data_IF_988276809214
#
_entry.id   IF_988276809214
#
_cell.length_a   1.000
_cell.length_b   1.000
_cell.length_c   1.000
_cell.angle_alpha   90.00
_cell.angle_beta   90.00
_cell.angle_gamma   90.00
#
_symmetry.space_group_name_H-M   'P 1'
#
loop_
_entity.id
_entity.type
_entity.pdbx_description
1 polymer ?
#
# COMPACT_ATOMS: atom_id res chain seq x y z
N UNK A 1 -27.38 -14.59 -102.03
CA UNK A 1 -26.36 -13.58 -101.10
C UNK A 1 -27.15 -13.33 -99.98
N UNK A 2 -28.48 -13.43 -99.77
CA UNK A 2 -29.04 -13.47 -98.29
C UNK A 2 -28.42 -14.22 -97.15
N UNK A 3 -28.24 -15.10 -97.92
CA UNK A 3 -27.60 -16.44 -96.44
C UNK A 3 -26.08 -16.66 -96.07
N UNK A 4 -25.47 -15.69 -97.16
CA UNK A 4 -24.37 -15.17 -96.45
C UNK A 4 -23.90 -14.22 -95.06
N UNK A 5 -24.79 -13.23 -95.41
CA UNK A 5 -24.89 -12.08 -94.39
C UNK A 5 -25.86 -12.51 -92.78
N UNK A 6 -26.64 -13.52 -92.88
CA UNK A 6 -26.92 -13.88 -92.12
C UNK A 6 -26.05 -15.17 -91.49
N UNK A 7 -25.65 -15.81 -92.03
CA UNK A 7 -24.35 -16.22 -91.38
C UNK A 7 -22.82 -15.57 -90.64
N UNK A 8 -22.98 -14.38 -91.03
CA UNK A 8 -21.94 -13.66 -90.30
C UNK A 8 -22.50 -12.70 -89.29
N UNK A 9 -23.55 -12.59 -89.51
CA UNK A 9 -24.16 -11.87 -88.35
C UNK A 9 -24.16 -12.94 -87.42
N UNK A 10 -24.68 -13.93 -87.62
CA UNK A 10 -24.88 -15.40 -86.53
C UNK A 10 -23.95 -15.68 -86.09
N UNK A 11 -22.29 -15.26 -86.66
CA UNK A 11 -21.32 -16.03 -86.58
C UNK A 11 -20.84 -14.69 -85.32
N UNK A 12 -21.20 -13.66 -85.48
CA UNK A 12 -21.13 -12.37 -84.75
C UNK A 12 -21.62 -12.24 -83.48
N UNK A 13 -22.81 -12.14 -82.98
CA UNK A 13 -23.67 -12.81 -82.61
C UNK A 13 -23.22 -13.64 -81.41
N UNK A 14 -22.69 -14.99 -82.12
CA UNK A 14 -22.17 -16.52 -81.18
C UNK A 14 -20.91 -15.49 -80.64
N UNK A 15 -20.00 -15.13 -81.05
CA UNK A 15 -19.06 -14.76 -80.57
C UNK A 15 -19.29 -14.18 -79.51
N UNK A 16 -20.00 -12.53 -79.69
CA UNK A 16 -20.23 -11.82 -78.69
C UNK A 16 -21.27 -12.57 -77.35
N UNK A 17 -22.13 -13.49 -77.61
CA UNK A 17 -22.15 -14.54 -76.46
C UNK A 17 -21.03 -15.03 -76.24
N UNK A 18 -20.33 -15.27 -76.63
CA UNK A 18 -19.06 -16.21 -75.87
C UNK A 18 -18.35 -15.60 -75.04
N UNK A 19 -17.89 -14.33 -75.24
CA UNK A 19 -17.54 -13.19 -74.83
C UNK A 19 -18.54 -12.91 -73.07
N UNK A 20 -19.47 -12.67 -73.42
CA UNK A 20 -20.56 -12.11 -72.28
C UNK A 20 -20.22 -13.66 -71.47
N UNK A 21 -20.99 -14.60 -72.14
CA UNK A 21 -20.82 -15.93 -70.93
C UNK A 21 -19.75 -16.51 -70.18
N UNK A 22 -18.05 -15.81 -70.84
CA UNK A 22 -17.28 -15.93 -70.66
C UNK A 22 -16.84 -15.15 -68.80
N UNK A 23 -17.51 -13.52 -69.39
CA UNK A 23 -17.21 -12.91 -68.07
C UNK A 23 -18.56 -13.00 -67.18
N UNK A 24 -19.92 -13.53 -67.36
CA UNK A 24 -20.71 -14.05 -66.18
C UNK A 24 -19.95 -15.14 -65.91
N UNK A 25 -19.43 -16.17 -66.36
CA UNK A 25 -18.79 -17.29 -65.79
C UNK A 25 -18.12 -17.18 -64.74
N UNK A 26 -16.91 -16.24 -65.28
CA UNK A 26 -15.31 -15.64 -64.26
C UNK A 26 -16.19 -14.95 -62.66
N UNK A 27 -17.23 -14.38 -62.92
CA UNK A 27 -17.99 -13.61 -61.62
C UNK A 27 -19.27 -14.77 -61.32
N UNK A 28 -19.68 -15.43 -61.61
CA UNK A 28 -19.89 -16.57 -60.95
C UNK A 28 -19.19 -17.62 -59.97
N UNK A 29 -17.70 -17.64 -60.65
CA UNK A 29 -16.79 -18.48 -60.07
C UNK A 29 -16.24 -17.63 -59.08
N UNK A 30 -16.16 -16.69 -58.43
CA UNK A 30 -15.77 -15.61 -57.59
C UNK A 30 -16.64 -14.80 -56.64
N UNK A 31 -18.31 -14.56 -56.85
CA UNK A 31 -18.55 -14.42 -56.14
C UNK A 31 -19.93 -15.35 -55.62
N UNK A 32 -20.86 -14.72 -55.00
CA UNK A 32 -22.07 -15.34 -54.40
C UNK A 32 -22.88 -14.25 -55.13
N UNK A 33 -23.77 -16.05 -56.11
CA UNK A 33 -24.49 -15.39 -57.05
C UNK A 33 -26.13 -15.98 -57.09
N UNK A 34 -27.20 -15.30 -56.67
CA UNK A 34 -28.12 -15.85 -56.90
C UNK A 34 -29.50 -14.91 -58.09
N UNK A 35 -30.15 -15.97 -58.57
CA UNK A 35 -31.40 -15.66 -58.83
C UNK A 35 -32.79 -15.55 -58.61
N UNK A 36 -33.25 -14.00 -58.98
CA UNK A 36 -34.64 -14.35 -58.55
C UNK A 36 -35.90 -13.77 -59.35
N UNK A 37 -37.36 -15.05 -59.39
CA UNK A 37 -37.89 -14.93 -59.90
C UNK A 37 -38.90 -13.49 -59.70
N UNK A 38 -39.59 -13.02 -60.71
CA UNK A 38 -40.02 -11.40 -61.13
C UNK A 38 -40.75 -11.36 -59.44
N UNK A 39 -41.37 -12.24 -58.66
CA UNK A 39 -41.49 -12.28 -57.50
C UNK A 39 -41.01 -12.23 -56.52
N UNK A 40 -40.05 -11.98 -56.48
CA UNK A 40 -38.67 -12.33 -55.33
C UNK A 40 -38.17 -13.38 -54.89
N UNK A 41 -39.05 -14.83 -55.43
CA UNK A 41 -38.44 -16.00 -54.89
C UNK A 41 -37.20 -16.21 -55.87
N UNK A 42 -36.18 -17.06 -54.69
CA UNK A 42 -34.91 -17.51 -54.95
C UNK A 42 -35.09 -18.65 -56.21
N UNK A 43 -34.65 -18.63 -57.36
CA UNK A 43 -34.97 -19.29 -58.69
C UNK A 43 -33.78 -20.21 -58.55
N UNK A 44 -32.44 -19.44 -58.40
CA UNK A 44 -30.96 -20.40 -58.47
C UNK A 44 -29.99 -19.91 -57.67
N UNK A 45 -29.13 -20.89 -57.23
CA UNK A 45 -28.34 -19.88 -56.68
C UNK A 45 -26.73 -20.54 -56.76
N UNK A 46 -25.57 -20.56 -57.24
CA UNK A 46 -24.48 -20.88 -56.91
C UNK A 46 -23.60 -21.53 -55.61
N UNK A 47 -22.81 -22.23 -55.89
CA UNK A 47 -22.22 -23.16 -54.97
C UNK A 47 -21.41 -22.09 -53.74
N UNK A 48 -21.11 -21.01 -54.85
CA UNK A 48 -20.01 -20.43 -53.32
C UNK A 48 -21.45 -20.15 -52.32
N UNK A 49 -22.20 -19.13 -52.71
CA UNK A 49 -23.88 -19.25 -51.93
C UNK A 49 -23.90 -20.06 -51.00
N UNK A 50 -23.98 -21.22 -51.75
CA UNK A 50 -24.49 -22.46 -50.58
C UNK A 50 -23.21 -22.33 -49.77
N UNK A 51 -21.73 -22.61 -49.75
CA UNK A 51 -20.98 -22.91 -49.07
C UNK A 51 -20.81 -21.76 -48.14
N UNK A 52 -20.62 -20.10 -48.53
CA UNK A 52 -20.60 -19.13 -47.50
C UNK A 52 -21.51 -18.86 -46.73
N UNK A 53 -22.94 -19.08 -47.29
CA UNK A 53 -24.70 -18.78 -46.41
C UNK A 53 -24.53 -19.97 -45.84
N UNK A 54 -24.22 -20.92 -45.73
CA UNK A 54 -24.39 -21.82 -45.36
C UNK A 54 -26.28 -22.99 -45.12
N UNK A 55 -26.21 -22.42 -46.39
CA UNK A 55 -27.36 -23.43 -46.48
C UNK A 55 -27.55 -24.56 -47.80
N UNK A 56 -28.55 -25.69 -47.71
CA UNK A 56 -28.84 -26.43 -48.68
C UNK A 56 -29.10 -26.18 -49.90
N UNK A 57 -29.21 -26.12 -51.10
CA UNK A 57 -30.16 -26.08 -52.31
C UNK A 57 -32.02 -25.95 -51.98
N UNK A 58 -32.01 -27.20 -51.07
CA UNK A 58 -33.28 -26.99 -51.34
C UNK A 58 -33.84 -26.20 -49.93
N UNK A 59 -33.51 -25.78 -48.99
CA UNK A 59 -33.90 -24.35 -47.86
C UNK A 59 -34.26 -23.80 -48.73
N UNK A 60 -33.30 -23.38 -49.72
CA UNK A 60 -33.74 -22.06 -50.68
C UNK A 60 -34.43 -21.73 -51.85
N UNK A 61 -33.82 -22.60 -52.53
CA UNK A 61 -35.27 -22.92 -54.04
C UNK A 61 -36.76 -22.68 -53.28
N UNK A 62 -37.52 -21.35 -54.01
CA UNK A 62 -38.82 -20.91 -54.26
C UNK A 62 -38.83 -20.11 -53.06
N UNK A 63 -38.24 -20.03 -52.28
CA UNK A 63 -38.31 -19.52 -50.78
C UNK A 63 -38.47 -17.95 -51.14
N UNK A 64 -38.97 -17.30 -50.53
CA UNK A 64 -38.62 -15.53 -51.05
C UNK A 64 -37.37 -15.02 -50.59
N UNK A 65 -36.82 -14.16 -50.81
CA UNK A 65 -35.45 -14.02 -50.57
C UNK A 65 -35.69 -13.13 -49.16
N UNK A 66 -36.84 -12.18 -49.18
CA UNK A 66 -37.60 -11.38 -47.72
C UNK A 66 -37.53 -12.55 -46.51
N UNK A 67 -37.48 -13.71 -47.00
CA UNK A 67 -37.95 -14.76 -45.38
C UNK A 67 -35.98 -14.98 -44.95
N UNK A 68 -34.99 -14.50 -45.48
CA UNK A 68 -34.03 -14.83 -45.39
C UNK A 68 -33.24 -13.42 -45.03
N UNK A 69 -33.94 -12.56 -44.63
CA UNK A 69 -33.48 -11.41 -44.02
C UNK A 69 -33.66 -11.12 -42.67
N UNK A 70 -32.93 -10.77 -41.80
CA UNK A 70 -33.05 -10.88 -40.07
C UNK A 70 -34.35 -9.80 -40.04
N UNK A 71 -34.84 -10.29 -38.98
CA UNK A 71 -36.37 -9.53 -38.84
C UNK A 71 -36.22 -8.16 -38.41
N UNK A 72 -35.17 -7.57 -37.66
CA UNK A 72 -34.43 -6.34 -37.49
C UNK A 72 -34.11 -5.29 -38.18
N UNK A 73 -33.15 -6.06 -39.09
CA UNK A 73 -32.92 -5.37 -40.41
C UNK A 73 -34.28 -4.94 -41.44
N UNK A 74 -35.23 -5.26 -41.19
CA UNK A 74 -37.04 -5.31 -42.17
C UNK A 74 -36.91 -3.73 -42.27
N UNK A 75 -36.49 -2.94 -41.06
CA UNK A 75 -36.76 -1.30 -41.01
C UNK A 75 -35.91 -1.22 -41.34
N UNK A 76 -34.78 -1.33 -41.80
CA UNK A 76 -33.75 -0.54 -41.95
C UNK A 76 -33.49 0.32 -42.98
N UNK A 77 -33.21 1.21 -43.28
CA UNK A 77 -33.62 1.55 -44.96
C UNK A 77 -32.65 1.70 -45.73
N UNK A 78 -32.03 1.03 -45.55
CA UNK A 78 -31.05 -0.03 -46.76
C UNK A 78 -32.03 -1.16 -47.40
N UNK A 79 -32.56 -1.60 -46.21
CA UNK A 79 -33.66 -3.27 -46.83
C UNK A 79 -34.75 -2.67 -47.31
N UNK A 80 -35.23 -1.34 -46.84
CA UNK A 80 -36.18 -0.51 -47.74
C UNK A 80 -36.10 -0.52 -49.40
N UNK A 81 -34.67 0.30 -49.61
CA UNK A 81 -34.37 0.14 -50.68
C UNK A 81 -33.98 -0.69 -51.45
N UNK A 82 -33.37 -1.83 -51.01
CA UNK A 82 -33.43 -3.20 -51.99
C UNK A 82 -35.18 -3.90 -51.81
N UNK A 83 -35.66 -3.58 -51.47
CA UNK A 83 -37.14 -4.14 -51.90
C UNK A 83 -37.83 -3.37 -52.73
N UNK A 84 -37.34 -1.87 -52.60
CA UNK A 84 -38.16 -1.15 -53.36
C UNK A 84 -37.31 -1.27 -54.99
N UNK A 85 -36.11 -1.46 -54.87
CA UNK A 85 -35.27 -1.87 -56.12
C UNK A 85 -36.06 -3.58 -56.85
N UNK A 86 -36.08 -3.95 -56.18
CA UNK A 86 -36.77 -5.49 -56.62
C UNK A 86 -38.62 -5.20 -56.91
N UNK A 87 -38.88 -4.38 -56.43
CA UNK A 87 -40.42 -3.95 -56.75
C UNK A 87 -40.48 -3.48 -58.01
N UNK A 88 -40.04 -2.47 -58.33
CA UNK A 88 -40.06 -1.49 -59.46
C UNK A 88 -38.76 -1.94 -61.22
N UNK A 89 -37.94 -3.22 -60.36
CA UNK A 89 -37.47 -3.71 -61.23
C UNK A 89 -36.11 -2.45 -61.60
N UNK A 90 -35.50 -2.19 -61.08
CA UNK A 90 -34.66 -0.95 -61.08
C UNK A 90 -33.54 -1.57 -60.46
N UNK A 91 -31.77 -1.07 -60.63
CA UNK A 91 -31.06 -1.79 -60.66
C UNK A 91 -30.64 -1.60 -59.02
N UNK A 92 -29.81 -2.23 -58.44
CA UNK A 92 -29.51 -1.94 -56.46
C UNK A 92 -27.83 -2.17 -56.51
N UNK A 93 -27.20 -1.34 -56.35
CA UNK A 93 -26.17 -1.47 -55.86
C UNK A 93 -25.73 -0.78 -53.85
N UNK A 94 -25.33 -1.94 -52.80
CA UNK A 94 -25.20 -1.60 -51.92
C UNK A 94 -25.17 -2.51 -50.63
N UNK A 95 -25.38 -2.85 -49.56
CA UNK A 95 -24.95 -3.75 -48.42
C UNK A 95 -26.24 -4.20 -48.20
N UNK A 96 -26.62 -5.95 -47.85
CA UNK A 96 -27.63 -6.98 -47.80
C UNK A 96 -27.21 -7.47 -46.83
N UNK A 97 -28.15 -6.96 -45.77
CA UNK A 97 -28.25 -8.37 -44.64
C UNK A 97 -28.81 -9.39 -44.64
N UNK A 98 -28.42 -10.58 -44.94
CA UNK A 98 -28.61 -11.98 -44.79
C UNK A 98 -28.50 -12.54 -43.70
N UNK A 99 -29.42 -13.33 -43.18
CA UNK A 99 -29.13 -14.55 -41.98
C UNK A 99 -28.47 -15.80 -43.09
N UNK A 100 -27.49 -16.30 -42.60
CA UNK A 100 -27.09 -17.49 -42.79
C UNK A 100 -27.90 -19.21 -42.27
N UNK A 101 -27.48 -20.15 -42.78
CA UNK A 101 -28.45 -21.06 -42.22
C UNK A 101 -28.01 -21.88 -41.22
N UNK A 102 -27.00 -21.30 -40.14
CA UNK A 102 -26.79 -21.48 -38.75
C UNK A 102 -27.61 -20.21 -37.81
N UNK A 103 -28.23 -19.31 -38.62
CA UNK A 103 -28.41 -18.16 -37.28
C UNK A 103 -27.73 -16.79 -37.41
N UNK A 104 -26.42 -17.10 -38.18
CA UNK A 104 -25.70 -15.79 -38.08
C UNK A 104 -25.99 -14.93 -39.09
N UNK A 105 -25.54 -14.10 -39.11
CA UNK A 105 -25.70 -12.79 -40.44
C UNK A 105 -24.56 -12.74 -40.87
N UNK A 106 -25.18 -12.37 -42.30
CA UNK A 106 -24.29 -11.85 -43.39
C UNK A 106 -24.66 -10.62 -44.04
N UNK A 107 -22.94 -9.80 -44.10
CA UNK A 107 -22.97 -8.54 -44.50
C UNK A 107 -22.50 -8.97 -45.67
N UNK A 108 -23.51 -8.44 -46.68
CA UNK A 108 -23.32 -8.61 -48.56
C UNK A 108 -23.29 -7.03 -49.35
N UNK A 109 -21.82 -7.44 -49.61
CA UNK A 109 -21.55 -6.13 -50.31
C UNK A 109 -22.94 -6.62 -52.16
N UNK A 110 -23.67 -6.15 -52.21
CA UNK A 110 -24.51 -6.63 -53.34
C UNK A 110 -25.04 -5.78 -54.45
N UNK A 111 -25.20 -6.59 -55.80
CA UNK A 111 -25.10 -5.57 -56.85
C UNK A 111 -26.82 -6.72 -58.08
N UNK A 112 -27.53 -5.76 -58.12
CA UNK A 112 -29.12 -6.69 -58.36
C UNK A 112 -29.27 -5.93 -59.74
N UNK A 113 -29.25 -6.92 -60.76
CA UNK A 113 -29.21 -6.40 -62.12
C UNK A 113 -30.91 -6.99 -62.21
N UNK A 114 -32.10 -6.10 -62.86
CA UNK A 114 -33.20 -6.78 -63.57
C UNK A 114 -32.57 -7.52 -65.16
N UNK A 115 -32.76 -8.58 -64.94
CA UNK A 115 -32.66 -9.54 -66.76
C UNK A 115 -34.06 -8.87 -67.44
N UNK A 116 -34.69 -8.75 -68.14
CA UNK A 116 -35.49 -8.35 -69.26
C UNK A 116 -35.56 -9.18 -70.80
N UNK A 117 -36.89 -9.85 -70.93
CA UNK A 117 -37.03 -10.35 -71.87
C UNK A 117 -37.12 -9.51 -73.02
N UNK A 118 -36.95 -9.71 -74.57
CA UNK A 118 -37.06 -8.88 -75.83
C UNK A 118 -38.91 -8.17 -75.55
N UNK A 119 -39.44 -8.28 -74.90
CA UNK A 119 -40.88 -7.45 -75.03
C UNK A 119 -40.84 -6.93 -73.63
N UNK A 120 -39.77 -6.29 -73.14
CA UNK A 120 -39.73 -5.52 -71.96
C UNK A 120 -39.76 -5.98 -70.56
N UNK A 121 -40.21 -7.02 -70.04
CA UNK A 121 -40.74 -7.64 -68.95
C UNK A 121 -39.75 -8.32 -68.18
N UNK A 122 -39.88 -8.18 -66.79
CA UNK A 122 -38.94 -8.97 -66.26
C UNK A 122 -38.73 -10.25 -66.03
N UNK A 123 -37.59 -11.17 -66.87
CA UNK A 123 -37.40 -12.64 -66.59
C UNK A 123 -37.13 -12.66 -65.30
N UNK A 124 -35.78 -12.02 -65.05
CA UNK A 124 -35.53 -12.53 -63.13
C UNK A 124 -34.39 -11.59 -62.77
N UNK A 125 -34.06 -11.22 -61.63
CA UNK A 125 -32.80 -10.56 -61.23
C UNK A 125 -31.96 -11.69 -61.18
N UNK A 126 -30.63 -10.61 -61.38
CA UNK A 126 -29.49 -11.46 -61.37
C UNK A 126 -28.83 -10.78 -60.10
N UNK A 127 -28.68 -11.26 -58.88
CA UNK A 127 -27.94 -10.94 -57.76
C UNK A 127 -26.32 -11.29 -57.39
N UNK A 128 -25.51 -10.80 -57.61
CA UNK A 128 -23.94 -10.41 -57.52
C UNK A 128 -23.47 -9.66 -56.07
N UNK A 129 -22.70 -11.08 -55.10
CA UNK A 129 -22.65 -10.30 -53.56
C UNK A 129 -21.54 -10.91 -53.36
N UNK A 130 -20.66 -10.27 -52.68
CA UNK A 130 -19.31 -10.52 -51.71
C UNK A 130 -19.87 -10.52 -50.52
N UNK A 131 -19.07 -11.04 -49.91
CA UNK A 131 -19.06 -11.14 -47.83
C UNK A 131 -17.80 -10.31 -47.25
N UNK A 132 -18.95 -9.42 -46.78
CA UNK A 132 -17.93 -8.62 -45.69
C UNK A 132 -18.00 -8.78 -44.45
N UNK A 133 -18.74 -9.79 -44.00
CA UNK A 133 -18.67 -9.96 -42.87
C UNK A 133 -17.46 -10.43 -41.51
N UNK A 134 -16.78 -10.65 -42.08
CA UNK A 134 -15.32 -10.52 -41.22
C UNK A 134 -14.84 -9.60 -41.06
N UNK A 135 -14.60 -8.81 -42.05
CA UNK A 135 -14.04 -7.18 -42.14
C UNK A 135 -14.93 -6.31 -41.20
N UNK A 136 -15.82 -6.17 -41.26
CA UNK A 136 -17.36 -5.40 -40.68
C UNK A 136 -17.73 -5.96 -38.97
N UNK A 137 -17.08 -7.26 -38.91
CA UNK A 137 -17.02 -7.66 -37.31
C UNK A 137 -15.97 -7.48 -36.43
N UNK A 138 -14.64 -7.27 -37.56
CA UNK A 138 -13.36 -7.21 -36.75
C UNK A 138 -13.25 -6.11 -36.74
N UNK A 139 -13.66 -5.06 -37.81
CA UNK A 139 -14.02 -3.50 -37.44
C UNK A 139 -14.62 -2.77 -36.34
N UNK A 140 -15.64 -3.58 -36.07
CA UNK A 140 -16.49 -3.59 -34.92
C UNK A 140 -16.46 -3.60 -33.46
N UNK A 141 -15.48 -4.88 -33.42
CA UNK A 141 -14.03 -5.16 -32.26
C UNK A 141 -13.45 -4.60 -31.56
N UNK A 142 -12.34 -4.04 -33.10
CA UNK A 142 -11.74 -3.06 -32.40
C UNK A 142 -12.33 -1.75 -32.21
N UNK A 143 -13.40 -1.17 -32.73
CA UNK A 143 -13.81 -0.04 -32.23
C UNK A 143 -14.60 -0.02 -30.90
N UNK A 144 -15.23 -1.10 -30.67
CA UNK A 144 -15.83 -1.50 -29.22
C UNK A 144 -14.48 -1.63 -28.41
N UNK A 145 -13.80 -2.65 -28.75
CA UNK A 145 -12.74 -2.11 -27.78
C UNK A 145 -11.64 -1.38 -27.31
N UNK A 146 -11.19 -0.49 -28.29
CA UNK A 146 -10.80 0.98 -28.51
C UNK A 146 -11.71 1.92 -27.31
N UNK A 147 -13.03 2.03 -27.80
CA UNK A 147 -14.19 2.74 -26.83
C UNK A 147 -14.40 1.95 -25.72
N UNK A 148 -14.12 0.79 -25.00
CA UNK A 148 -13.80 0.20 -23.82
C UNK A 148 -12.58 1.09 -22.71
N UNK A 149 -11.29 1.55 -23.54
CA UNK A 149 -9.98 1.51 -23.13
C UNK A 149 -10.71 3.22 -23.04
N UNK A 150 -10.79 4.10 -23.76
CA UNK A 150 -11.03 5.56 -23.77
C UNK A 150 -12.19 6.13 -22.66
N UNK A 151 -12.97 4.93 -22.58
CA UNK A 151 -14.02 5.50 -21.22
C UNK A 151 -13.56 5.09 -19.76
N UNK A 152 -12.08 4.11 -19.16
CA UNK A 152 -12.01 3.90 -18.48
C UNK A 152 -10.37 4.33 -18.13
N UNK A 153 -9.88 5.20 -19.32
CA UNK A 153 -8.30 5.86 -19.16
C UNK A 153 -8.43 7.55 -19.36
N UNK A 154 -7.21 7.89 -18.98
CA UNK A 154 -7.42 9.39 -19.60
C UNK A 154 -6.44 9.41 -20.87
N UNK A 155 -7.17 9.99 -21.94
CA UNK A 155 -6.40 10.04 -23.24
C UNK A 155 -6.37 11.07 -23.80
N UNK A 156 -5.24 11.64 -24.16
CA UNK A 156 -4.92 12.94 -24.79
C UNK A 156 -3.90 12.80 -26.13
N UNK A 157 -4.48 13.50 -27.24
CA UNK A 157 -3.47 13.14 -28.46
C UNK A 157 -2.84 14.93 -28.68
N UNK A 158 -1.42 14.05 -29.33
CA UNK A 158 -0.56 15.10 -29.78
C UNK A 158 -0.16 15.08 -31.12
N UNK A 159 0.10 16.16 -31.60
CA UNK A 159 0.60 16.61 -32.93
C UNK A 159 2.74 16.13 -32.69
N UNK A 160 3.20 16.25 -33.67
CA UNK A 160 4.19 15.55 -33.92
C UNK A 160 5.45 16.17 -33.28
N UNK A 161 4.63 17.92 -33.00
CA UNK A 161 5.57 19.11 -32.06
C UNK A 161 5.36 18.71 -30.58
N UNK A 162 4.32 18.35 -30.03
CA UNK A 162 3.81 18.23 -29.26
C UNK A 162 2.82 19.26 -28.43
N UNK A 163 2.18 19.76 -29.66
CA UNK A 163 0.74 20.51 -29.47
C UNK A 163 -0.05 19.57 -29.29
N UNK A 164 -1.61 19.81 -28.20
CA UNK A 164 -2.43 18.91 -27.84
C UNK A 164 -3.55 19.06 -29.01
N UNK A 165 -4.35 17.94 -29.63
CA UNK A 165 -5.23 17.93 -30.48
C UNK A 165 -6.26 17.37 -30.32
N UNK A 166 -6.33 16.29 -29.20
CA UNK A 166 -7.85 16.37 -28.85
C UNK A 166 -7.59 15.42 -27.33
N UNK A 167 -8.44 15.42 -26.02
CA UNK A 167 -8.70 15.17 -24.75
C UNK A 167 -9.36 14.49 -24.54
N UNK A 168 -9.89 13.60 -23.78
CA UNK A 168 -11.09 12.82 -23.67
C UNK A 168 -11.86 13.59 -22.05
N UNK A 169 -12.78 13.32 -21.49
CA UNK A 169 -13.32 13.85 -20.48
C UNK A 169 -12.59 13.81 -19.15
N UNK A 170 -11.70 12.11 -19.10
CA UNK A 170 -11.05 11.50 -17.86
C UNK A 170 -9.72 12.39 -18.09
N UNK A 171 -9.02 13.03 -18.86
CA UNK A 171 -7.27 13.78 -18.58
C UNK A 171 -8.12 14.96 -18.29
N UNK A 172 -9.38 15.33 -19.07
CA UNK A 172 -9.97 17.45 -18.57
C UNK A 172 -9.76 17.20 -17.12
N UNK A 173 -11.14 16.06 -16.88
CA UNK A 173 -10.99 16.10 -14.83
C UNK A 173 -10.12 15.79 -14.48
N UNK A 174 -8.99 14.73 -14.69
CA UNK A 174 -7.58 14.78 -13.83
C UNK A 174 -6.76 15.70 -13.96
N UNK A 175 -6.96 16.26 -15.19
CA UNK A 175 -5.95 17.33 -14.77
C UNK A 175 -6.83 18.65 -14.64
N UNK A 176 -7.76 18.87 -14.42
CA UNK A 176 -8.65 20.26 -14.21
C UNK A 176 -8.75 21.39 -15.56
N UNK A 177 -8.06 21.17 -16.71
CA UNK A 177 -8.67 21.89 -17.56
C UNK A 177 -10.15 21.37 -18.10
N UNK A 178 -10.20 21.92 -19.50
CA UNK A 178 -10.80 22.14 -20.46
C UNK A 178 -10.38 21.98 -21.84
N UNK A 179 -11.51 21.72 -22.50
CA UNK A 179 -10.19 21.42 -23.52
C UNK A 179 -10.21 22.55 -24.61
N UNK A 180 -10.71 23.50 -24.35
CA UNK A 180 -10.41 24.86 -24.85
C UNK A 180 -9.25 25.23 -24.82
N UNK A 181 -9.07 25.40 -23.05
CA UNK A 181 -7.62 25.85 -22.68
C UNK A 181 -6.50 25.05 -23.38
N UNK A 182 -6.31 23.61 -23.49
CA UNK A 182 -5.50 23.19 -23.66
C UNK A 182 -4.99 22.70 -25.17
N UNK A 183 -6.21 22.90 -26.05
CA UNK A 183 -6.46 22.47 -27.60
C UNK A 183 -4.88 23.86 -28.47
N UNK A 184 -3.95 22.56 -29.16
CA UNK A 184 -3.20 23.61 -29.83
C UNK A 184 -2.04 24.09 -28.93
N UNK A 185 -1.79 24.28 -27.39
CA UNK A 185 -0.96 24.62 -26.33
C UNK A 185 0.03 22.90 -26.87
N UNK A 186 1.33 23.87 -26.58
CA UNK A 186 2.65 22.29 -26.41
C UNK A 186 2.13 21.50 -24.61
N UNK A 187 2.48 20.51 -24.90
CA UNK A 187 2.17 19.48 -23.99
C UNK A 187 3.48 20.46 -22.82
N UNK A 188 4.31 20.56 -22.62
CA UNK A 188 4.82 21.70 -21.46
C UNK A 188 4.38 22.32 -20.70
N UNK A 189 3.04 22.75 -21.06
CA UNK A 189 2.36 23.29 -20.07
C UNK A 189 1.71 22.66 -18.85
N UNK A 190 2.24 21.34 -18.90
CA UNK A 190 1.43 20.10 -18.06
C UNK A 190 2.66 19.94 -17.36
N UNK A 191 4.02 20.22 -17.22
CA UNK A 191 5.55 19.76 -16.76
C UNK A 191 6.03 21.17 -16.02
N UNK A 192 6.24 20.57 -14.87
CA UNK A 192 7.19 22.04 -14.33
C UNK A 192 8.48 22.32 -15.16
N UNK A 193 8.66 23.95 -14.95
CA UNK A 193 9.57 24.46 -15.42
C UNK A 193 10.69 23.97 -15.70
N UNK A 194 11.67 23.84 -14.45
CA UNK A 194 12.60 22.23 -14.56
C UNK A 194 12.67 21.21 -15.43
N UNK A 195 11.80 20.92 -15.34
CA UNK A 195 11.62 19.56 -16.39
C UNK A 195 11.43 19.99 -17.79
N UNK A 196 10.47 21.27 -18.24
CA UNK A 196 10.06 21.93 -19.88
C UNK A 196 11.45 22.12 -20.70
N UNK A 197 12.46 22.43 -19.64
CA UNK A 197 13.80 22.80 -19.85
C UNK A 197 14.52 21.93 -19.83
N UNK A 198 14.74 20.66 -19.68
CA UNK A 198 15.56 19.68 -19.55
C UNK A 198 15.94 19.31 -20.88
N UNK A 199 17.09 18.37 -20.92
CA UNK A 199 17.68 17.71 -21.90
C UNK A 199 16.75 16.37 -21.94
N UNK A 200 16.67 15.62 -21.17
CA UNK A 200 15.44 14.85 -20.89
C UNK A 200 14.37 14.88 -21.62
N UNK A 201 13.54 15.69 -21.31
CA UNK A 201 12.31 15.97 -22.06
C UNK A 201 12.34 16.57 -23.79
N UNK A 202 13.72 16.81 -23.97
CA UNK A 202 14.02 17.42 -25.38
C UNK A 202 14.36 16.15 -25.91
N UNK A 203 15.16 14.48 -24.95
CA UNK A 203 15.08 13.53 -25.45
C UNK A 203 13.68 12.92 -25.59
N UNK A 204 12.51 12.90 -24.55
CA UNK A 204 11.58 12.29 -24.85
C UNK A 204 10.40 12.58 -25.93
N UNK A 205 10.60 13.66 -26.36
CA UNK A 205 9.73 13.91 -28.10
C UNK A 205 10.96 13.37 -28.96
N UNK A 206 11.82 13.72 -28.67
CA UNK A 206 12.68 13.01 -30.13
C UNK A 206 12.72 11.49 -30.34
N UNK A 207 12.72 10.72 -28.90
CA UNK A 207 11.98 8.93 -29.03
C UNK A 207 10.56 8.76 -29.51
N UNK A 208 9.80 9.71 -28.88
CA UNK A 208 8.29 9.76 -29.82
C UNK A 208 8.31 9.71 -31.27
N UNK A 209 9.03 10.91 -32.09
CA UNK A 209 9.28 10.84 -32.84
C UNK A 209 10.31 10.08 -33.97
N UNK A 210 10.79 9.56 -33.23
CA UNK A 210 11.50 7.80 -33.70
C UNK A 210 10.41 6.90 -34.24
N UNK A 211 9.09 6.89 -33.37
CA UNK A 211 8.75 5.87 -33.12
C UNK A 211 8.33 4.95 -31.82
N UNK A 212 9.52 5.40 -31.14
CA UNK A 212 9.53 4.82 -29.58
C UNK A 212 8.53 5.13 -28.75
N UNK A 213 7.80 4.19 -27.72
CA UNK A 213 6.80 4.24 -27.02
C UNK A 213 7.58 4.55 -26.05
N UNK A 214 6.82 5.83 -24.83
CA UNK A 214 7.60 6.38 -23.78
C UNK A 214 6.95 5.78 -22.55
N UNK A 215 6.88 4.73 -21.63
CA UNK A 215 6.30 4.52 -20.54
C UNK A 215 6.68 4.84 -19.35
N UNK A 216 6.20 5.13 -17.91
CA UNK A 216 6.45 5.83 -16.71
C UNK A 216 5.40 6.47 -15.74
N UNK A 217 6.03 6.68 -14.67
CA UNK A 217 5.10 7.86 -13.93
C UNK A 217 5.91 9.37 -14.03
N UNK A 218 5.19 10.01 -14.11
CA UNK A 218 4.96 11.30 -14.62
C UNK A 218 4.60 12.43 -13.83
N UNK A 219 5.25 13.52 -12.67
CA UNK A 219 4.79 14.30 -12.03
C UNK A 219 3.93 15.46 -13.25
N UNK A 220 3.17 16.32 -12.92
CA UNK A 220 2.56 16.86 -13.76
C UNK A 220 1.71 18.13 -13.23
N UNK A 221 1.52 19.45 -13.30
CA UNK A 221 0.97 20.59 -13.09
C UNK A 221 -0.44 20.64 -13.54
N UNK A 222 -1.25 20.54 -12.72
CA UNK A 222 -2.70 21.13 -13.24
C UNK A 222 -3.58 22.63 -13.38
N UNK A 223 -4.68 22.74 -13.98
CA UNK A 223 -5.11 24.13 -13.98
C UNK A 223 -4.96 24.83 -12.77
N UNK A 224 -5.03 24.83 -12.00
CA UNK A 224 -4.76 25.58 -10.22
C UNK A 224 -3.71 25.32 -9.94
N UNK A 225 -2.56 24.82 -10.57
CA UNK A 225 -0.63 25.19 -10.25
C UNK A 225 -0.27 23.57 -9.23
N UNK A 226 -1.09 22.64 -8.89
CA UNK A 226 -1.73 21.55 -8.08
C UNK A 226 -0.66 20.64 -8.92
N UNK A 227 0.44 19.58 -8.14
CA UNK A 227 0.76 18.62 -8.44
C UNK A 227 -0.23 17.27 -8.52
N UNK A 228 0.19 16.63 -9.58
CA UNK A 228 -1.00 15.68 -10.37
C UNK A 228 0.38 14.48 -10.97
N UNK A 229 0.36 13.30 -10.28
CA UNK A 229 1.17 12.35 -10.87
C UNK A 229 0.56 11.25 -11.68
N UNK A 230 0.93 11.08 -12.99
CA UNK A 230 0.05 9.97 -13.86
C UNK A 230 0.76 8.63 -14.35
N UNK A 231 0.50 7.68 -14.12
CA UNK A 231 1.59 6.44 -14.61
C UNK A 231 0.70 6.41 -15.98
N UNK A 232 1.88 6.87 -17.18
CA UNK A 232 1.16 6.88 -18.78
C UNK A 232 2.03 6.80 -19.77
N UNK A 233 1.61 6.36 -20.38
CA UNK A 233 2.20 5.90 -21.99
C UNK A 233 1.88 6.56 -22.89
N UNK A 234 3.24 7.05 -23.68
CA UNK A 234 3.23 8.20 -25.04
C UNK A 234 3.04 7.18 -26.21
N UNK A 235 2.19 6.80 -26.74
CA UNK A 235 2.26 5.68 -28.18
C UNK A 235 2.01 6.48 -29.87
N UNK A 236 3.45 6.73 -30.39
CA UNK A 236 3.53 6.71 -31.48
C UNK A 236 2.67 6.00 -32.67
N UNK A 237 1.52 7.03 -33.26
CA UNK A 237 0.93 6.21 -34.32
C UNK A 237 0.86 6.74 -35.58
N UNK A 238 1.01 5.55 -36.42
CA UNK A 238 1.43 5.50 -37.83
C UNK A 238 -0.38 5.60 -38.43
N UNK A 239 0.03 5.99 -40.13
CA UNK A 239 -1.18 6.56 -40.62
C UNK A 239 -0.95 5.00 -41.37
N UNK A 240 -2.11 4.98 -42.70
CA UNK A 240 -2.10 3.63 -43.41
C UNK A 240 -1.03 3.51 -44.53
N UNK A 241 -0.08 4.61 -44.15
CA UNK A 241 1.32 4.68 -45.35
C UNK A 241 2.07 4.52 -44.26
N UNK A 242 2.30 4.00 -42.96
CA UNK A 242 3.24 3.45 -42.23
C UNK A 242 4.26 5.05 -41.63
N UNK A 243 3.49 5.86 -41.97
CA UNK A 243 3.81 7.37 -41.52
C UNK A 243 3.58 7.83 -40.07
N UNK A 244 4.51 8.20 -39.66
CA UNK A 244 4.34 8.68 -37.83
C UNK A 244 3.10 10.63 -38.07
N UNK A 245 1.93 10.29 -37.50
CA UNK A 245 1.43 11.73 -37.69
C UNK A 245 0.52 12.13 -36.47
N UNK A 246 0.98 11.06 -35.66
CA UNK A 246 0.78 11.90 -33.79
C UNK A 246 1.00 10.56 -32.78
N UNK A 247 1.07 11.27 -31.56
CA UNK A 247 1.39 10.87 -30.49
C UNK A 247 0.03 10.72 -29.59
N UNK A 248 -0.24 9.23 -29.00
CA UNK A 248 -1.57 9.28 -28.22
C UNK A 248 -1.23 8.75 -26.88
N UNK A 249 -1.49 9.58 -25.76
CA UNK A 249 -1.09 9.02 -24.37
C UNK A 249 -1.78 8.59 -23.71
N UNK A 250 -2.03 7.39 -23.18
CA UNK A 250 -3.12 6.95 -22.22
C UNK A 250 -2.48 7.29 -21.08
N UNK A 251 -3.17 7.55 -19.77
CA UNK A 251 -2.70 8.07 -18.25
C UNK A 251 -3.71 7.11 -17.31
N UNK A 252 -3.33 6.97 -16.70
CA UNK A 252 -4.14 6.62 -14.93
C UNK A 252 -3.39 7.97 -13.82
N UNK A 253 -4.38 8.76 -13.38
CA UNK A 253 -4.12 9.27 -12.39
C UNK A 253 -4.01 8.68 -11.12
N UNK A 254 -2.53 8.40 -10.55
CA UNK A 254 -2.37 8.43 -9.37
C UNK A 254 -1.67 9.09 -8.23
N UNK A 255 -1.90 10.30 -8.22
CA UNK A 255 -1.56 11.19 -7.13
C UNK A 255 -2.11 10.39 -5.43
N UNK A 256 -2.84 10.05 -5.75
CA UNK A 256 -3.32 9.48 -4.02
C UNK A 256 -2.04 8.43 -3.62
N UNK A 257 -2.15 7.57 -4.65
CA UNK A 257 -0.67 6.46 -4.13
C UNK A 257 0.59 6.68 -3.92
N UNK A 258 0.66 7.84 -4.80
CA UNK A 258 1.88 8.10 -4.49
C UNK A 258 2.40 9.30 -3.24
N UNK A 259 0.94 10.08 -3.05
CA UNK A 259 1.21 10.84 -1.68
C UNK A 259 1.37 9.16 -0.87
N UNK A 260 0.42 8.51 -1.21
CA UNK A 260 0.26 7.45 0.30
C UNK A 260 1.58 6.51 0.31
N UNK A 261 2.47 6.32 -0.97
CA UNK A 261 3.53 5.50 -0.75
C UNK A 261 4.82 6.37 0.09
N UNK A 262 4.61 7.61 0.07
CA UNK A 262 5.46 8.50 0.22
C UNK A 262 4.73 8.98 2.22
N UNK A 263 3.76 8.66 2.52
CA UNK A 263 3.12 9.25 3.44
C UNK A 263 4.08 8.07 4.69
N UNK A 264 3.88 6.12 3.86
CA UNK A 264 4.12 5.17 4.62
C UNK A 264 5.64 5.71 4.50
N UNK A 265 6.39 6.10 3.97
CA UNK A 265 8.00 5.78 3.58
C UNK A 265 8.44 7.09 4.86
N UNK A 266 7.68 8.02 5.11
CA UNK A 266 8.37 9.04 6.30
C UNK A 266 7.51 8.39 7.44
N UNK A 267 6.37 7.81 7.70
CA UNK A 267 6.27 7.35 8.76
C UNK A 267 7.20 5.75 9.23
N UNK A 268 7.49 5.44 8.58
CA UNK A 268 9.03 4.24 8.91
C UNK A 268 9.70 4.46 9.41
N UNK A 269 10.67 6.19 8.53
CA UNK A 269 11.60 6.86 9.10
C UNK A 269 11.58 7.28 10.54
N UNK A 270 10.28 8.05 10.95
CA UNK A 270 10.06 8.09 11.99
C UNK A 270 9.98 7.52 12.89
N UNK A 271 9.34 5.92 12.34
CA UNK A 271 9.45 5.24 13.61
C UNK A 271 10.82 4.29 13.78
N UNK A 272 11.39 4.32 12.47
CA UNK A 272 12.76 3.58 12.60
C UNK A 272 14.17 4.56 13.49
N UNK A 273 13.56 5.85 13.68
CA UNK A 273 14.50 6.67 13.72
C UNK A 273 14.05 6.76 15.53
N UNK A 274 12.53 6.87 16.13
CA UNK A 274 12.30 6.89 17.79
C UNK A 274 12.34 5.05 18.19
N UNK A 275 12.49 4.23 17.27
CA UNK A 275 13.07 3.05 18.20
C UNK A 275 14.29 3.13 18.32
N UNK A 276 15.41 3.38 17.44
CA UNK A 276 16.96 3.74 17.74
C UNK A 276 16.85 4.22 18.90
N UNK A 277 16.00 5.89 18.69
CA UNK A 277 16.33 6.63 20.38
C UNK A 277 15.92 5.60 21.25
N UNK A 278 14.92 5.05 21.36
CA UNK A 278 14.42 4.02 22.31
C UNK A 278 15.30 2.80 23.18
N UNK A 279 16.30 2.44 21.79
CA UNK A 279 17.47 1.52 22.34
C UNK A 279 18.31 2.31 23.05
N UNK A 280 18.82 3.34 22.75
CA UNK A 280 19.95 3.64 23.48
C UNK A 280 19.57 4.40 24.89
N UNK A 281 18.21 5.05 24.56
CA UNK A 281 17.27 5.34 25.90
C UNK A 281 17.71 3.86 27.12
N UNK A 282 17.47 3.19 26.69
CA UNK A 282 16.66 1.81 27.22
C UNK A 282 18.04 1.11 28.23
N UNK A 283 19.23 1.07 26.74
CA UNK A 283 20.83 1.07 27.41
C UNK A 283 20.80 1.87 28.52
N UNK A 284 20.48 3.03 28.27
CA UNK A 284 21.14 4.15 29.07
C UNK A 284 20.33 3.62 30.99
N UNK A 285 19.15 3.20 30.40
CA UNK A 285 17.98 2.97 31.63
C UNK A 285 18.86 1.34 32.39
N UNK A 286 19.14 0.65 31.71
CA UNK A 286 19.87 -0.48 32.04
C UNK A 286 21.28 -0.21 32.80
N UNK A 287 21.75 0.68 32.84
CA UNK A 287 22.94 1.02 33.06
C UNK A 287 22.84 2.02 34.42
N UNK A 288 21.67 2.99 34.38
CA UNK A 288 20.95 3.23 36.33
C UNK A 288 20.34 2.11 36.97
N UNK A 289 19.70 1.21 36.42
CA UNK A 289 19.37 0.51 37.15
C UNK A 289 19.96 -0.39 37.75
N UNK A 290 21.56 -0.88 37.15
CA UNK A 290 22.43 -1.85 37.57
C UNK A 290 23.37 -0.87 38.45
N UNK A 291 23.77 0.56 38.76
CA UNK A 291 24.33 1.02 39.69
C UNK A 291 22.72 1.47 40.52
N UNK A 292 22.11 1.24 40.82
CA UNK A 292 20.59 1.59 42.06
C UNK A 292 20.76 0.13 42.54
N UNK A 293 21.17 -1.08 42.06
CA UNK A 293 21.48 -3.02 42.23
C UNK A 293 22.64 -2.62 43.25
N UNK A 294 23.90 -1.88 42.28
CA UNK A 294 25.36 -1.96 43.51
C UNK A 294 25.07 -0.95 44.92
N UNK A 295 24.50 0.04 44.87
CA UNK A 295 24.07 0.89 46.07
C UNK A 295 23.14 0.00 46.45
N UNK A 296 22.61 -0.45 46.47
CA UNK A 296 21.46 -1.50 47.46
C UNK A 296 21.76 -2.61 48.10
N UNK A 297 22.93 -2.98 47.53
CA UNK A 297 23.54 -4.36 48.36
C UNK A 297 24.67 -3.48 48.91
N UNK A 298 25.21 -2.55 48.68
CA UNK A 298 26.25 -1.37 49.90
C UNK A 298 25.49 -1.15 50.76
N UNK A 299 24.32 -0.66 50.53
CA UNK A 299 23.69 -0.19 52.05
C UNK A 299 22.97 -1.64 52.50
N UNK A 300 22.87 -2.55 51.95
CA UNK A 300 22.36 -3.82 53.09
C UNK A 300 24.00 -4.27 53.74
N UNK A 301 24.58 -4.51 53.05
CA UNK A 301 26.38 -4.54 53.52
C UNK A 301 26.61 -3.27 54.84
N UNK A 302 26.73 -1.70 54.48
CA UNK A 302 26.47 -1.16 55.74
C UNK A 302 25.55 -1.38 56.83
N UNK A 303 24.59 -1.84 56.43
CA UNK A 303 23.56 -1.73 57.81
C UNK A 303 23.93 -2.98 58.26
N UNK A 304 24.67 -4.23 58.16
CA UNK A 304 24.56 -5.20 58.35
C UNK A 304 26.20 -4.82 59.59
N UNK A 305 26.84 -4.38 58.94
CA UNK A 305 28.11 -4.04 59.54
C UNK A 305 28.10 -3.07 60.79
N UNK A 306 27.15 -1.96 60.35
CA UNK A 306 26.67 -1.13 61.32
C UNK A 306 26.26 -1.76 62.77
N UNK A 307 24.66 -2.85 62.47
CA UNK A 307 24.44 -3.62 63.68
C UNK A 307 25.47 -4.46 64.13
N UNK A 308 26.14 -4.94 64.07
CA UNK A 308 27.27 -5.55 64.45
C UNK A 308 28.10 -5.03 65.40
N UNK A 309 28.57 -3.46 65.02
CA UNK A 309 29.22 -2.29 65.77
C UNK A 309 28.18 -2.38 66.89
N UNK A 310 26.82 -1.70 66.44
CA UNK A 310 25.95 -1.20 67.87
C UNK A 310 25.85 -2.76 69.13
N UNK A 311 25.78 -3.89 68.53
CA UNK A 311 25.44 -5.08 69.26
C UNK A 311 26.52 -5.34 70.10
N UNK A 312 28.08 -4.99 69.49
CA UNK A 312 29.40 -4.85 70.32
C UNK A 312 29.23 -3.53 71.60
N UNK A 313 28.68 -2.47 71.41
CA UNK A 313 28.26 -1.19 72.08
C UNK A 313 27.59 -1.44 73.02
N UNK A 314 26.23 -2.74 72.93
CA UNK A 314 25.58 -3.00 73.69
C UNK A 314 26.10 -4.81 74.90
N UNK A 315 27.31 -4.94 74.16
CA UNK A 315 27.41 -6.12 75.21
C UNK A 315 28.48 -5.37 75.89
N UNK A 316 29.28 -4.20 75.54
CA UNK A 316 30.45 -3.51 76.07
C UNK A 316 29.69 -2.42 77.09
N UNK A 317 28.68 -2.42 77.13
CA UNK A 317 27.42 -1.50 78.17
C UNK A 317 26.86 -2.41 79.24
N UNK A 318 26.76 -3.76 78.94
CA UNK A 318 26.64 -4.70 80.05
C UNK A 318 27.69 -5.02 80.79
N UNK A 319 28.95 -5.04 80.21
CA UNK A 319 30.42 -5.16 81.28
C UNK A 319 30.16 -4.28 81.88
N UNK A 320 30.02 -2.79 81.06
CA UNK A 320 30.25 -1.26 82.31
C UNK A 320 28.96 -1.70 83.73
N UNK A 321 28.11 -1.98 82.83
CA UNK A 321 26.80 -2.33 84.08
C UNK A 321 27.53 -3.01 85.35
N UNK A 322 28.23 -4.40 84.92
CA UNK A 322 28.66 -5.32 85.81
C UNK A 322 29.85 -4.46 86.56
N UNK A 323 30.54 -3.78 86.20
CA UNK A 323 31.65 -3.23 86.88
C UNK A 323 31.33 -2.45 87.85
N UNK A 324 30.17 -1.08 87.90
CA UNK A 324 29.42 -0.29 87.98
C UNK A 324 28.57 -1.10 88.84
N UNK A 325 28.36 -2.42 88.99
CA UNK A 325 27.16 -2.95 89.98
C UNK A 325 28.80 -3.26 91.50
N UNK A 326 29.63 -3.97 90.71
CA UNK A 326 30.68 -4.16 91.78
C UNK A 326 31.23 -2.99 92.54
N UNK A 327 31.66 -2.39 91.98
CA UNK A 327 31.71 -0.98 92.83
C UNK A 327 30.58 -0.54 93.93
N UNK A 328 29.48 -0.13 93.25
CA UNK A 328 28.42 -0.17 94.33
C UNK A 328 28.52 -0.67 95.56
N UNK A 329 28.36 -2.40 95.19
CA UNK A 329 28.66 -2.78 96.89
C UNK A 329 29.94 -2.71 97.52
N UNK A 330 30.84 -2.61 96.65
CA UNK A 330 32.36 -2.05 97.20
C UNK A 330 32.09 -0.78 97.95
N UNK A 331 31.40 0.34 97.88
CA UNK A 331 30.95 1.28 98.45
C UNK A 331 29.80 0.96 99.17
N UNK A 332 29.38 -0.21 99.18
CA UNK A 332 28.04 -0.12 100.33
C UNK A 332 29.31 -0.74 101.85
N UNK A 333 29.96 -2.15 101.48
CA UNK A 333 31.04 -2.58 102.21
C UNK A 333 31.85 -1.61 102.87
N UNK A 334 32.11 -0.39 102.02
CA UNK A 334 33.02 0.77 103.01
C UNK A 334 32.18 1.88 103.94
N UNK A 335 31.03 1.82 103.36
CA UNK A 335 30.20 2.28 104.41
C UNK A 335 30.06 1.82 105.85
N UNK A 336 29.52 0.28 105.34
CA UNK A 336 29.56 -0.31 106.69
C UNK A 336 30.82 -0.58 107.61
N UNK A 337 32.05 -0.47 106.87
CA UNK A 337 33.20 -0.35 107.49
C UNK A 337 33.93 0.30 108.45
N UNK A 338 33.20 1.75 107.57
CA UNK A 338 33.47 3.09 107.77
C UNK A 338 32.27 3.68 109.34
N UNK A 339 31.14 2.86 109.51
CA UNK A 339 30.19 2.73 110.50
C UNK A 339 30.80 1.85 111.65
N UNK A 340 31.74 0.63 111.59
CA UNK A 340 31.58 -0.22 112.39
C UNK A 340 33.33 0.80 112.85
N UNK A 341 33.80 1.25 112.38
CA UNK A 341 35.27 2.21 113.06
C UNK A 341 34.56 3.22 113.59
N UNK A 342 33.30 3.82 112.93
CA UNK A 342 32.91 5.24 114.14
C UNK A 342 32.50 4.81 115.36
N UNK A 343 31.39 3.34 115.34
CA UNK A 343 31.54 3.29 117.19
C UNK A 343 32.55 2.77 117.68
N UNK A 344 33.87 1.82 117.12
CA UNK A 344 35.21 1.67 117.78
C UNK A 344 35.74 2.78 118.59
N UNK A 345 35.78 4.22 117.49
CA UNK A 345 36.07 5.19 117.98
C UNK A 345 35.32 5.93 119.17
N UNK A 346 34.01 5.60 118.88
CA UNK A 346 33.18 6.50 119.86
C UNK A 346 33.58 5.43 121.59
N UNK A 347 33.89 3.76 120.94
CA UNK A 347 34.00 3.38 121.88
C UNK A 347 35.15 3.54 123.09
N UNK A 348 36.61 3.77 122.17
CA UNK A 348 38.14 4.51 122.76
C UNK A 348 38.02 5.34 123.34
N UNK A 349 36.85 6.15 123.48
CA UNK A 349 36.74 7.52 124.44
C UNK A 349 37.75 8.61 123.87
N UNK A 350 38.09 9.87 124.50
CA UNK A 350 39.04 10.85 124.35
C UNK A 350 39.72 10.13 123.33
N UNK A 351 40.92 8.75 123.23
CA UNK A 351 41.98 8.11 122.67
C UNK A 351 41.60 8.33 121.23
N UNK A 352 40.32 7.98 120.70
CA UNK A 352 39.31 7.53 119.77
C UNK A 352 38.46 9.17 118.70
N UNK A 353 39.04 9.91 119.22
CA UNK A 353 38.86 11.33 118.47
C UNK A 353 39.15 11.33 117.34
N UNK A 354 40.14 11.01 116.77
CA UNK A 354 40.81 11.44 115.34
C UNK A 354 40.31 10.18 114.74
N UNK A 355 40.28 8.97 115.10
CA UNK A 355 40.06 8.09 114.41
C UNK A 355 38.60 8.32 114.12
N UNK A 356 37.39 8.68 114.99
CA UNK A 356 36.03 9.12 114.54
C UNK A 356 35.84 10.14 113.46
N UNK A 357 36.70 11.13 112.90
CA UNK A 357 36.47 12.12 111.84
C UNK A 357 37.07 11.09 110.86
N UNK A 358 37.93 10.18 110.67
CA UNK A 358 38.71 9.97 109.25
C UNK A 358 37.48 8.41 109.02
N UNK A 359 36.87 8.05 110.10
CA UNK A 359 35.61 6.82 110.17
C UNK A 359 34.20 7.61 109.66
N UNK A 360 34.09 9.12 109.28
CA UNK A 360 32.75 9.87 109.01
C UNK A 360 33.25 10.33 107.58
N UNK A 361 34.50 10.79 107.59
CA UNK A 361 34.73 10.96 106.07
C UNK A 361 35.26 9.68 105.27
N UNK A 362 35.48 8.46 105.80
CA UNK A 362 35.14 7.45 104.54
C UNK A 362 33.83 7.31 104.59
N UNK A 363 33.01 7.39 105.35
CA UNK A 363 31.47 7.22 105.88
C UNK A 363 30.95 7.77 104.79
N UNK A 364 31.49 8.89 104.52
CA UNK A 364 30.61 9.74 103.17
C UNK A 364 31.16 10.32 101.87
N UNK A 365 32.45 9.84 101.85
CA UNK A 365 32.92 9.23 100.51
C UNK A 365 32.41 8.24 99.89
N UNK A 366 32.37 7.29 100.68
CA UNK A 366 31.26 6.15 100.24
C UNK A 366 30.33 6.06 99.60
N UNK A 367 29.57 6.95 100.46
CA UNK A 367 27.74 7.16 100.43
C UNK A 367 28.04 8.32 98.62
N UNK A 368 28.77 9.32 98.86
CA UNK A 368 29.18 9.74 97.67
C UNK A 368 29.56 8.94 96.03
N UNK A 369 29.97 7.67 96.78
CA UNK A 369 30.50 6.78 95.36
C UNK A 369 29.60 5.99 95.29
N UNK A 370 28.47 5.34 96.09
CA UNK A 370 27.12 5.00 95.27
C UNK A 370 25.93 6.16 95.24
N UNK A 371 26.09 6.79 95.17
CA UNK A 371 25.23 7.97 94.55
C UNK A 371 25.33 7.87 93.00
N UNK A 372 27.19 8.13 92.76
CA UNK A 372 27.87 8.68 91.57
C UNK A 372 27.57 7.52 90.36
N UNK A 373 27.62 5.79 91.17
CA UNK A 373 27.58 4.32 90.74
C UNK A 373 26.11 4.39 89.91
N UNK A 374 24.92 4.76 91.09
CA UNK A 374 23.76 4.82 90.83
C UNK A 374 23.13 5.68 89.04
N UNK A 375 24.01 6.91 89.51
CA UNK A 375 23.52 7.94 88.03
C UNK A 375 24.68 6.76 86.71
N UNK A 376 25.70 6.37 86.95
CA UNK A 376 26.07 5.56 86.25
C UNK A 376 25.36 4.56 85.36
N UNK A 377 24.31 3.68 86.49
CA UNK A 377 23.69 2.85 86.17
C UNK A 377 22.61 2.81 85.26
N UNK A 378 22.04 4.35 85.34
CA UNK A 378 20.83 5.01 84.71
C UNK A 378 21.54 5.21 83.30
N UNK A 379 22.52 5.73 82.91
CA UNK A 379 23.36 6.02 81.67
C UNK A 379 23.21 5.42 80.97
N UNK A 380 24.28 4.02 82.06
CA UNK A 380 24.13 2.68 81.26
C UNK A 380 23.10 2.19 80.38
N UNK A 381 21.93 2.03 81.10
CA UNK A 381 20.50 1.70 81.07
C UNK A 381 20.07 2.25 79.63
N UNK A 382 20.10 3.67 79.13
CA UNK A 382 19.54 5.01 78.56
C UNK A 382 20.33 4.09 77.22
N UNK A 383 22.00 3.80 77.57
CA UNK A 383 22.56 3.63 76.30
C UNK A 383 22.71 2.02 75.70
N UNK A 384 22.02 1.18 76.49
CA UNK A 384 21.66 -0.35 76.28
C UNK A 384 20.19 -0.29 75.50
N UNK A 385 19.32 0.95 75.98
CA UNK A 385 17.61 1.05 75.03
C UNK A 385 18.10 1.70 73.58
N UNK A 386 19.01 2.54 73.66
CA UNK A 386 19.75 3.29 72.44
C UNK A 386 20.05 2.48 71.98
N UNK A 387 20.81 1.25 71.98
CA UNK A 387 21.82 0.18 71.04
C UNK A 387 20.48 -1.08 70.52
N UNK A 388 19.49 -1.04 71.52
CA UNK A 388 18.47 -2.01 71.45
C UNK A 388 17.57 -1.37 69.96
N UNK A 389 17.64 -0.12 69.91
CA UNK A 389 16.41 0.72 69.29
C UNK A 389 17.35 0.96 68.18
N UNK A 390 18.72 1.11 67.60
CA UNK A 390 19.90 1.12 66.90
C UNK A 390 19.76 -0.07 65.75
N UNK A 391 19.61 -1.34 66.29
CA UNK A 391 19.71 -2.37 66.01
C UNK A 391 18.62 -3.06 65.18
N UNK A 392 17.48 -2.21 66.09
CA UNK A 392 16.22 -2.97 65.10
C UNK A 392 16.07 -1.65 63.67
N UNK A 393 16.05 -0.45 63.90
CA UNK A 393 16.21 0.39 62.95
C UNK A 393 17.21 -0.29 61.62
N UNK A 394 18.51 -0.99 62.16
CA UNK A 394 19.36 -1.25 60.82
C UNK A 394 18.84 -3.09 60.33
N UNK A 395 18.16 -3.15 60.68
CA UNK A 395 17.17 -4.42 60.69
C UNK A 395 16.12 -4.16 59.45
N UNK A 396 15.56 -2.95 59.59
CA UNK A 396 14.16 -2.72 59.18
C UNK A 396 15.30 -1.54 57.83
N UNK A 397 15.80 -1.28 58.03
CA UNK A 397 17.13 -0.72 56.74
C UNK A 397 17.34 -1.91 55.86
N UNK A 398 17.86 -2.87 56.15
CA UNK A 398 18.16 -3.89 55.39
C UNK A 398 17.29 -4.66 54.46
N UNK A 399 16.16 -4.63 55.29
CA UNK A 399 14.82 -5.62 54.61
C UNK A 399 14.48 -4.14 53.61
N UNK A 400 14.68 -3.32 53.36
CA UNK A 400 13.90 -2.09 53.13
C UNK A 400 15.13 -1.88 51.56
N UNK A 401 16.38 -2.06 52.11
CA UNK A 401 17.70 -2.65 50.63
C UNK A 401 17.10 -3.81 49.95
N UNK A 402 16.95 -4.90 50.97
CA UNK A 402 16.32 -6.00 50.16
C UNK A 402 15.38 -6.23 49.09
N UNK A 403 14.19 -5.39 49.35
CA UNK A 403 12.96 -4.58 48.70
C UNK A 403 13.56 -3.55 47.55
N UNK A 404 14.15 -2.97 47.44
CA UNK A 404 14.50 -2.11 46.86
C UNK A 404 15.62 -2.80 45.84
N UNK A 405 16.51 -3.44 45.84
CA UNK A 405 17.13 -4.79 45.05
C UNK A 405 16.44 -5.61 44.23
N UNK A 406 14.97 -6.09 45.00
CA UNK A 406 14.03 -6.50 44.65
C UNK A 406 13.31 -5.61 43.02
N UNK A 407 12.91 -4.45 43.40
CA UNK A 407 11.99 -3.98 42.58
C UNK A 407 13.12 -3.21 41.47
N UNK A 408 14.68 -3.23 41.65
CA UNK A 408 15.87 -2.63 40.57
C UNK A 408 15.87 -4.02 39.85
N UNK A 409 15.95 -4.77 40.10
CA UNK A 409 16.00 -6.53 39.18
C UNK A 409 14.42 -6.10 38.18
N UNK A 410 13.21 -6.09 38.91
CA UNK A 410 11.93 -5.76 37.93
C UNK A 410 12.34 -5.23 36.91
N UNK A 411 12.55 -3.77 37.12
CA UNK A 411 12.93 -2.95 36.49
C UNK A 411 14.18 -2.63 35.46
N UNK A 412 15.12 -3.78 36.02
CA UNK A 412 15.88 -4.12 34.47
C UNK A 412 15.42 -5.12 33.66
N UNK A 413 14.34 -5.64 33.96
CA UNK A 413 14.02 -6.91 33.16
C UNK A 413 13.14 -6.17 32.35
N UNK A 414 12.12 -5.16 32.66
CA UNK A 414 11.21 -4.31 31.56
C UNK A 414 12.06 -3.50 30.81
N UNK A 415 12.90 -3.28 31.24
CA UNK A 415 13.84 -2.47 29.87
C UNK A 415 15.00 -3.38 29.05
N UNK A 416 14.98 -4.53 29.47
CA UNK A 416 15.50 -5.37 28.43
C UNK A 416 14.40 -5.45 27.57
N UNK A 417 13.09 -5.61 28.05
CA UNK A 417 11.69 -6.04 27.29
C UNK A 417 11.49 -4.65 26.09
N UNK A 418 11.66 -3.40 26.76
CA UNK A 418 11.66 -1.98 25.97
C UNK A 418 12.73 -2.04 24.34
N UNK A 419 13.60 -2.74 25.13
CA UNK A 419 15.15 -2.65 24.14
C UNK A 419 14.97 -3.90 23.17
N UNK A 420 14.89 -5.25 23.64
CA UNK A 420 14.58 -5.99 22.18
C UNK A 420 13.12 -5.52 21.62
N UNK A 421 12.19 -5.04 22.21
CA UNK A 421 10.82 -4.46 21.09
C UNK A 421 11.31 -3.23 20.14
N UNK A 422 12.03 -2.51 21.11
CA UNK A 422 12.63 -1.17 19.79
C UNK A 422 13.53 -1.94 19.10
N UNK A 423 14.44 -3.40 19.17
CA UNK A 423 15.07 -3.57 17.76
C UNK A 423 14.61 -4.43 16.75
N UNK A 424 13.31 -4.73 17.47
CA UNK A 424 12.82 -5.72 16.51
C UNK A 424 12.11 -4.74 15.11
N UNK A 425 11.55 -3.61 15.54
CA UNK A 425 11.14 -2.41 15.10
C UNK A 425 12.35 -2.01 14.55
N UNK A 426 13.23 -1.68 14.46
CA UNK A 426 14.57 -1.44 13.84
C UNK A 426 14.54 -2.75 12.31
N UNK A 427 14.49 -3.80 12.92
CA UNK A 427 14.91 -4.78 12.24
C UNK A 427 13.72 -4.99 10.80
N UNK A 428 12.30 -4.69 11.42
CA UNK A 428 11.04 -4.85 10.76
C UNK A 428 11.02 -3.47 9.42
N UNK A 429 11.60 -2.38 9.79
CA UNK A 429 11.41 -1.08 8.89
C UNK A 429 12.60 -1.30 8.41
N UNK A 430 13.81 -2.06 8.59
CA UNK A 430 15.16 -1.85 7.76
C UNK A 430 14.71 -3.18 6.55
N UNK A 431 14.34 -4.43 6.91
CA UNK A 431 13.60 -5.13 5.58
C UNK A 431 12.35 -4.98 4.84
N UNK A 432 11.75 -3.60 5.36
CA UNK A 432 10.57 -2.92 4.70
C UNK A 432 11.25 -2.04 3.51
N UNK A 433 12.51 -1.36 3.99
CA UNK A 433 13.37 -0.63 3.18
C UNK A 433 14.02 -0.85 2.15
N UNK A 434 14.58 -2.37 2.69
CA UNK A 434 15.54 -3.18 1.55
C UNK A 434 14.36 -3.34 0.47
N UNK A 435 13.31 -3.98 0.64
CA UNK A 435 12.57 -4.75 -0.52
C UNK A 435 11.81 -3.28 -1.27
N UNK A 436 11.65 -2.44 -0.74
CA UNK A 436 11.17 -0.94 -1.34
C UNK A 436 12.50 -0.75 -3.31
N UNK A 437 13.92 -1.25 -2.08
CA UNK A 437 14.72 -0.56 -2.96
C UNK A 437 15.31 -1.88 -4.09
N UNK A 438 14.88 -3.17 -3.97
CA UNK A 438 15.20 -4.56 -4.93
C UNK A 438 13.83 -3.79 -5.89
#
# INVERSE_FOLDING_TARGET
>A
MFNKRLKQELAALREELSSLLQVKESLESEMLVLTLEPDGRIQSVNQNFLNEMLYKSHDLIGRAIEDIVPAHVKSDEFHHRFRAALSRGEHFAGAVRLSRGNGEEAWLRSIVQPVRSSDGRIKHFSIFSSDLTRTIEASREHENLIGALVRSTAVIEFDLNGNVLSANDRFLQGMGYSLAQIKGKHHRMFCDSGEANSAEYQNFWRRLNNGEFVAGRFKRIDAHGREVWLEASYNPVLDANEKLYKVVKFATVITDQVNQEQAVAEAANIAYSTSLQTDSTAQRGTRVVTEAVNVMRDLSRHMQTAGEGIEALNEQSQVIGTIVKTISGIAEQTNLLALNAAIEAARAGEQGRGFAVVADEVRQLASRTSQATEEIVGVVRQNQDMARNAVALMTDGKLQAEQGLALAAEAGTVIVEIQDGAQKVVDAVGQFANQLSS
#
